data_IF_051244756489
#
_entry.id   IF_051244756489
#
_cell.length_a   1.000
_cell.length_b   1.000
_cell.length_c   1.000
_cell.angle_alpha   90.00
_cell.angle_beta   90.00
_cell.angle_gamma   90.00
#
_symmetry.space_group_name_H-M   'P 1'
#
loop_
_entity.id
_entity.type
_entity.pdbx_description
1 polymer ?
#
# COMPACT_ATOMS: atom_id res chain seq x y z
N UNK A 1 1.39 -9.62 -18.37
CA UNK A 1 1.03 -9.76 -16.51
C UNK A 1 0.22 -9.21 -16.07
N UNK A 2 -1.15 -9.20 -15.42
CA UNK A 2 -2.15 -8.63 -15.14
C UNK A 2 -1.43 -7.78 -14.00
N UNK A 3 -2.20 -6.18 -13.66
CA UNK A 3 -1.69 -5.87 -12.56
C UNK A 3 -1.99 -6.66 -10.76
N UNK A 4 -3.08 -7.03 -11.14
CA UNK A 4 -3.25 -8.09 -9.70
C UNK A 4 -2.32 -9.06 -9.61
N UNK A 5 -1.69 -9.62 -10.64
CA UNK A 5 -0.96 -10.59 -10.59
C UNK A 5 0.48 -9.86 -10.53
N UNK A 6 0.24 -8.60 -10.71
CA UNK A 6 2.00 -8.35 -10.47
C UNK A 6 2.23 -8.00 -8.88
N UNK A 7 0.74 -7.24 -8.72
CA UNK A 7 0.79 -7.15 -7.30
C UNK A 7 1.39 -8.22 -6.54
N UNK A 8 0.25 -9.48 -6.49
CA UNK A 8 0.59 -10.37 -5.39
C UNK A 8 2.21 -10.88 -5.64
N UNK A 9 2.70 -11.18 -6.86
CA UNK A 9 3.82 -11.24 -6.92
C UNK A 9 4.69 -10.52 -6.48
N UNK A 10 4.84 -9.18 -6.41
CA UNK A 10 5.51 -8.29 -5.47
C UNK A 10 5.62 -8.37 -3.94
N UNK A 11 4.40 -8.66 -3.59
CA UNK A 11 3.73 -8.93 -2.22
C UNK A 11 5.06 -10.29 -1.73
N UNK A 12 5.06 -11.36 -2.48
CA UNK A 12 6.08 -12.82 -2.12
C UNK A 12 7.09 -12.37 -2.31
N UNK A 13 7.78 -11.63 -3.77
CA UNK A 13 9.08 -11.05 -3.87
C UNK A 13 9.92 -10.46 -2.68
N UNK A 14 9.01 -9.36 -2.41
CA UNK A 14 9.42 -8.96 -0.91
C UNK A 14 8.99 -9.31 0.48
N UNK A 15 8.55 -10.16 0.67
CA UNK A 15 8.44 -11.07 1.94
C UNK A 15 7.62 -10.23 2.98
N UNK A 16 6.40 -10.31 1.72
CA UNK A 16 5.04 -9.29 2.53
C UNK A 16 4.80 -10.62 3.09
N UNK A 17 4.11 -10.57 4.80
CA UNK A 17 3.61 -12.02 4.91
C UNK A 17 2.08 -12.17 4.99
N UNK A 18 1.82 -10.90 4.66
CA UNK A 18 0.28 -10.20 5.48
C UNK A 18 -0.44 -9.02 4.45
N UNK A 19 -1.36 -8.92 4.51
CA UNK A 19 -2.16 -8.31 3.79
C UNK A 19 -3.55 -8.53 4.47
N UNK A 20 -3.74 -7.15 5.56
CA UNK A 20 -5.08 -7.07 6.24
C UNK A 20 -5.83 -6.21 5.67
N UNK A 21 -7.13 -6.56 5.38
CA UNK A 21 -8.23 -5.84 4.14
C UNK A 21 -9.39 -6.80 4.53
N UNK A 22 -10.45 -5.66 3.50
CA UNK A 22 -11.87 -6.19 3.66
C UNK A 22 -12.21 -6.61 1.82
N UNK A 23 -12.08 -7.52 1.42
CA UNK A 23 -13.30 -7.60 -0.06
C UNK A 23 -14.14 -6.26 -0.40
N UNK A 24 -14.03 -5.75 -1.73
CA UNK A 24 -14.94 -4.93 -1.73
C UNK A 24 -15.41 -4.99 -3.26
N UNK A 25 -15.96 -4.22 -4.36
CA UNK A 25 -16.09 -4.45 -5.47
C UNK A 25 -14.15 -3.48 -6.13
N UNK A 26 -13.87 -2.76 -5.35
CA UNK A 26 -12.69 -1.85 -5.97
C UNK A 26 -11.55 -3.01 -5.59
N UNK A 27 -10.98 -3.90 -5.14
CA UNK A 27 -10.24 -4.83 -5.19
C UNK A 27 -9.93 -6.21 -5.40
N UNK A 28 -11.13 -6.57 -5.94
CA UNK A 28 -11.66 -8.16 -6.60
C UNK A 28 -9.99 -8.38 -7.21
N UNK A 29 -9.66 -8.11 -8.44
CA UNK A 29 -8.78 -8.33 -9.04
C UNK A 29 -7.79 -8.87 -8.55
N UNK A 30 -7.17 -7.78 -7.15
CA UNK A 30 -6.04 -8.04 -6.68
C UNK A 30 -6.13 -9.32 -5.16
N UNK A 31 -7.82 -9.59 -5.02
CA UNK A 31 -7.95 -10.61 -4.18
C UNK A 31 -7.67 -11.83 -4.87
N UNK A 32 -8.28 -12.19 -5.99
CA UNK A 32 -8.38 -12.94 -6.90
C UNK A 32 -7.18 -13.91 -7.04
N UNK A 33 -5.89 -12.61 -7.28
CA UNK A 33 -4.45 -12.81 -7.20
C UNK A 33 -3.74 -13.34 -6.19
N UNK A 34 -4.12 -13.00 -4.75
CA UNK A 34 -3.80 -12.99 -3.16
C UNK A 34 -4.26 -14.71 -3.03
N UNK A 35 -5.37 -15.31 -3.70
CA UNK A 35 -5.55 -16.41 -3.55
C UNK A 35 -4.68 -17.33 -3.79
N UNK A 36 -3.97 -17.44 -5.09
CA UNK A 36 -2.96 -17.92 -5.67
C UNK A 36 -1.86 -17.93 -5.61
N UNK A 37 -1.44 -16.89 -4.46
CA UNK A 37 -0.18 -17.25 -3.69
C UNK A 37 -0.41 -17.22 -1.92
N UNK A 38 -1.45 -17.29 -1.95
CA UNK A 38 -2.44 -18.00 -0.23
C UNK A 38 -0.95 -18.49 0.70
N UNK A 39 0.02 -19.26 0.11
CA UNK A 39 0.73 -20.20 0.63
C UNK A 39 1.94 -19.27 1.33
N UNK A 40 2.01 -18.24 0.57
CA UNK A 40 3.55 -16.95 0.65
C UNK A 40 2.67 -15.85 1.25
N UNK A 41 1.54 -15.11 1.06
CA UNK A 41 0.86 -14.29 1.32
C UNK A 41 -0.67 -14.55 1.92
N UNK A 42 -0.89 -13.55 3.06
CA UNK A 42 -1.88 -14.01 3.81
C UNK A 42 -2.64 -13.20 3.90
N UNK A 43 -3.67 -13.75 3.22
CA UNK A 43 -5.12 -12.65 3.55
C UNK A 43 -5.76 -12.38 5.04
N UNK A 44 -6.07 -11.39 5.92
CA UNK A 44 -6.36 -11.73 6.99
C UNK A 44 -7.70 -9.95 7.18
N UNK A 45 -8.92 -10.85 6.83
CA UNK A 45 -9.68 -9.75 7.17
C UNK A 45 -10.54 -9.75 8.26
N UNK A 46 -10.34 -8.36 8.90
CA UNK A 46 -11.13 -8.24 9.56
C UNK A 46 -12.93 -7.83 9.33
N UNK A 47 -13.41 -7.22 10.84
CA UNK A 47 -14.76 -6.22 10.31
C UNK A 47 -14.41 -5.43 10.48
N UNK A 48 -13.62 -4.36 10.29
CA UNK A 48 -13.85 -3.13 9.69
C UNK A 48 -12.73 -2.85 9.47
N UNK A 49 -12.00 -1.80 8.30
CA UNK A 49 -10.84 -1.41 7.68
C UNK A 49 -10.01 -0.42 8.06
N UNK A 50 -10.47 0.09 9.58
CA UNK A 50 -9.90 0.90 10.62
C UNK A 50 -8.63 -0.79 11.60
N UNK A 51 -9.52 -1.87 11.47
CA UNK A 51 -8.93 -2.90 12.39
C UNK A 51 -7.87 -3.01 11.81
N UNK A 52 -7.79 -3.31 9.96
CA UNK A 52 -6.95 -3.86 8.98
C UNK A 52 -5.42 -3.02 9.69
N UNK A 53 -5.87 -1.34 9.68
CA UNK A 53 -4.57 -0.90 9.58
C UNK A 53 -3.61 -1.19 11.25
N UNK A 54 -4.84 -1.29 12.03
CA UNK A 54 -4.25 -1.26 13.41
C UNK A 54 -3.21 -2.88 13.63
N UNK A 55 -3.76 -3.47 12.81
CA UNK A 55 -3.44 -5.17 12.88
C UNK A 55 -2.14 -4.81 12.48
N UNK A 56 -1.86 -4.11 10.89
CA UNK A 56 -0.60 -3.92 10.73
C UNK A 56 0.26 -3.00 11.28
N UNK A 57 0.00 -1.97 11.89
CA UNK A 57 0.54 -1.40 12.89
C UNK A 57 1.28 -2.09 14.07
N UNK A 58 0.02 -2.81 14.74
CA UNK A 58 0.46 -3.87 15.30
C UNK A 58 1.70 -4.66 15.46
N UNK A 59 1.40 -5.58 13.95
CA UNK A 59 2.29 -6.27 13.33
C UNK A 59 3.56 -5.93 13.48
N UNK A 60 3.94 -5.04 12.81
CA UNK A 60 5.25 -4.31 12.48
C UNK A 60 5.63 -4.24 13.98
N UNK A 61 5.21 -3.29 14.94
CA UNK A 61 5.63 -3.12 15.77
C UNK A 61 6.33 -4.48 16.80
N UNK A 62 5.62 -5.38 16.61
CA UNK A 62 5.89 -6.67 17.39
C UNK A 62 7.22 -6.96 16.25
N UNK A 63 7.55 -7.57 14.98
CA UNK A 63 8.30 -7.73 14.22
C UNK A 63 9.09 -7.26 13.33
N UNK A 64 8.97 -6.03 13.32
CA UNK A 64 9.73 -4.72 12.66
C UNK A 64 10.02 -5.48 10.56
N UNK A 65 9.11 -5.79 10.60
CA UNK A 65 8.76 -6.74 9.44
C UNK A 65 7.49 -5.68 8.37
N UNK A 66 7.49 -4.69 7.92
CA UNK A 66 6.59 -4.09 6.39
C UNK A 66 5.40 -5.23 6.38
N UNK A 67 4.24 -4.92 6.31
CA UNK A 67 3.05 -5.43 5.82
C UNK A 67 2.46 -4.58 4.98
N UNK A 68 1.20 -5.34 4.24
CA UNK A 68 0.74 -4.45 3.34
C UNK A 68 -0.98 -4.64 3.80
N UNK A 69 -2.20 -3.17 3.52
CA UNK A 69 -3.49 -3.44 3.95
C UNK A 69 -3.70 -2.94 2.65
N UNK A 70 -4.93 -3.63 2.77
CA UNK A 70 -6.32 -3.55 1.36
C UNK A 70 -7.45 -3.23 1.70
N UNK A 71 -8.22 -2.00 1.21
CA UNK A 71 -9.03 -1.59 1.19
C UNK A 71 -9.68 -1.35 -0.46
N UNK A 72 -10.98 -1.12 -0.43
CA UNK A 72 -11.74 -1.44 -1.52
C UNK A 72 -12.29 0.45 -1.48
N UNK A 73 -12.49 0.98 -2.93
CA UNK A 73 -12.72 2.20 -3.01
C UNK A 73 -13.26 3.21 -2.44
N UNK A 74 -13.59 4.37 -2.00
CA UNK A 74 -14.12 5.09 -1.12
C UNK A 74 -14.39 4.91 0.49
N UNK A 75 -15.33 4.46 0.50
CA UNK A 75 -15.54 4.68 1.73
C UNK A 75 -14.57 3.37 2.74
N UNK A 76 -14.56 2.33 2.01
CA UNK A 76 -13.68 1.54 2.34
C UNK A 76 -11.92 2.03 2.71
N UNK A 77 -11.35 2.89 1.68
CA UNK A 77 -10.37 3.48 1.86
C UNK A 77 -9.97 4.71 2.93
N UNK A 78 -11.42 5.64 3.08
CA UNK A 78 -11.65 6.75 4.03
C UNK A 78 -11.61 5.78 5.66
N UNK A 79 -11.74 4.80 5.86
CA UNK A 79 -12.04 3.87 7.18
C UNK A 79 -10.55 3.55 7.29
N UNK A 80 -9.52 3.71 6.98
CA UNK A 80 -8.21 3.21 6.96
C UNK A 80 -7.42 4.39 7.74
N UNK A 81 -7.82 5.64 7.21
CA UNK A 81 -7.76 7.13 7.94
C UNK A 81 -6.79 6.58 9.56
N UNK A 82 -7.39 6.37 10.43
CA UNK A 82 -7.50 6.62 11.77
C UNK A 82 -5.93 5.64 12.24
N UNK A 83 -6.22 4.56 11.83
CA UNK A 83 -4.76 3.27 12.16
C UNK A 83 -3.72 3.90 10.94
N UNK A 84 -3.45 4.30 9.74
CA UNK A 84 -2.61 4.83 9.22
C UNK A 84 -1.98 5.79 9.85
N UNK A 85 -2.92 6.90 10.35
CA UNK A 85 -1.93 7.91 10.86
C UNK A 85 -1.33 7.41 12.52
N UNK A 86 -1.85 6.31 13.26
CA UNK A 86 -1.31 5.51 14.57
C UNK A 86 -0.10 5.16 13.95
N UNK A 87 -0.20 4.53 12.73
CA UNK A 87 1.18 3.92 12.18
C UNK A 87 2.00 4.86 11.73
N UNK A 88 1.74 5.96 11.26
CA UNK A 88 2.78 7.37 11.18
C UNK A 88 3.36 7.76 12.32
N UNK A 89 2.68 8.18 13.19
CA UNK A 89 3.21 8.28 14.45
C UNK A 89 3.69 7.75 15.57
N UNK A 90 3.52 6.03 15.46
CA UNK A 90 4.48 5.00 16.10
C UNK A 90 5.65 4.52 14.93
N UNK A 91 6.35 5.23 13.64
CA UNK A 91 6.87 5.14 12.83
C UNK A 91 6.76 3.14 12.32
N UNK A 92 5.65 2.84 12.32
CA UNK A 92 5.22 1.61 11.67
C UNK A 92 5.08 1.38 9.99
N UNK A 93 6.21 0.74 9.54
CA UNK A 93 6.27 0.55 8.12
C UNK A 93 5.21 -0.38 7.33
N UNK A 94 3.87 0.30 6.62
CA UNK A 94 2.62 -0.20 6.14
C UNK A 94 2.44 0.22 4.86
N UNK A 95 2.95 -0.86 4.11
CA UNK A 95 1.72 -0.55 2.31
C UNK A 95 0.44 -0.46 2.22
N UNK A 96 -0.06 0.78 2.46
CA UNK A 96 -1.25 0.80 2.21
C UNK A 96 -1.69 0.66 0.80
N UNK A 97 -2.45 -0.50 0.48
CA UNK A 97 -2.64 -0.51 -0.86
C UNK A 97 -4.53 0.02 -1.06
N UNK A 98 -4.47 0.79 -1.53
CA UNK A 98 -6.36 1.28 -1.77
C UNK A 98 -6.39 1.26 -3.35
N UNK A 99 -8.07 0.83 -3.19
CA UNK A 99 -8.51 0.79 -4.10
C UNK A 99 -9.31 2.04 -4.59
N UNK A 100 -8.99 2.39 -6.07
CA UNK A 100 -9.98 3.51 -7.06
C UNK A 100 -10.66 3.09 -7.88
N UNK A 101 -11.66 3.96 -7.99
CA UNK A 101 -12.92 3.92 -9.50
C UNK A 101 -12.13 3.81 -10.50
N UNK A 102 -12.52 3.25 -11.70
CA UNK A 102 -11.71 2.87 -12.86
C UNK A 102 -11.45 4.54 -13.24
N UNK A 103 -10.14 4.30 -13.94
CA UNK A 103 -9.57 5.69 -14.79
C UNK A 103 -10.83 6.19 -15.60
N UNK A 104 -11.79 5.65 -16.09
CA UNK A 104 -12.99 5.82 -17.08
C UNK A 104 -13.77 6.52 -16.39
N UNK A 105 -13.52 6.15 -14.81
CA UNK A 105 -14.84 7.01 -14.35
C UNK A 105 -14.46 8.50 -13.69
N UNK A 106 -12.74 8.94 -14.00
CA UNK A 106 -12.24 9.86 -13.57
C UNK A 106 -13.08 11.59 -14.18
N UNK A 107 -13.19 12.32 -13.32
CA UNK A 107 -13.82 13.59 -13.88
C UNK A 107 -15.13 13.42 -14.14
N UNK A 108 -15.67 11.97 -14.05
CA UNK A 108 -17.84 11.28 -13.92
C UNK A 108 -18.35 12.19 -13.26
N UNK A 109 -17.72 12.40 -11.82
CA UNK A 109 -19.03 12.31 -10.88
C UNK A 109 -18.81 11.20 -10.19
N UNK A 110 -19.45 11.33 -8.75
CA UNK A 110 -19.18 10.28 -7.23
C UNK A 110 -19.59 9.10 -7.93
N UNK A 111 -18.58 7.80 -7.66
CA UNK A 111 -18.61 6.70 -7.92
C UNK A 111 -18.36 5.93 -6.31
N UNK A 112 -18.01 6.00 -5.37
CA UNK A 112 -18.04 5.54 -4.03
C UNK A 112 -16.35 6.43 -3.87
N UNK A 113 -16.62 7.73 -4.34
CA UNK A 113 -15.09 8.47 -4.19
C UNK A 113 -15.30 10.00 -3.61
N UNK A 114 -14.70 10.64 -3.49
CA UNK A 114 -14.01 11.72 -3.55
C UNK A 114 -13.80 12.64 -4.53
N UNK A 115 -14.68 13.44 -5.00
CA UNK A 115 -14.38 13.58 -6.36
C UNK A 115 -14.44 15.39 -5.86
N UNK A 116 -13.17 16.13 -5.71
CA UNK A 116 -12.58 17.21 -5.47
C UNK A 116 -12.77 17.72 -6.78
N UNK A 117 -13.28 18.88 -7.48
CA UNK A 117 -13.40 19.76 -8.64
C UNK A 117 -13.69 18.59 -9.78
N UNK A 118 -14.43 17.86 -9.50
CA UNK A 118 -14.21 16.48 -10.13
C UNK A 118 -13.13 15.65 -10.58
N UNK A 119 -12.31 15.81 -10.13
CA UNK A 119 -10.89 14.74 -10.22
C UNK A 119 -11.05 13.58 -8.68
N UNK A 120 -11.15 12.75 -9.72
CA UNK A 120 -10.81 11.18 -8.62
C UNK A 120 -9.40 11.43 -8.27
N UNK A 121 -9.61 12.13 -6.54
CA UNK A 121 -8.43 13.10 -5.59
C UNK A 121 -8.57 11.95 -4.17
N UNK A 122 -9.07 10.70 -3.92
CA UNK A 122 -8.98 10.44 -3.16
C UNK A 122 -7.39 9.95 -2.63
N UNK A 123 -6.52 10.05 -3.11
CA UNK A 123 -5.25 10.26 -2.42
C UNK A 123 -5.05 11.00 -1.19
N UNK A 124 -5.65 12.26 -1.79
CA UNK A 124 -5.79 13.63 -0.78
C UNK A 124 -6.00 13.15 0.69
N UNK A 125 -6.89 12.31 0.28
CA UNK A 125 -7.96 11.88 1.83
C UNK A 125 -6.72 11.39 2.88
N UNK A 126 -6.06 10.62 2.61
CA UNK A 126 -4.06 10.11 2.93
C UNK A 126 -3.32 10.45 3.61
N UNK A 127 -3.37 11.41 1.82
CA UNK A 127 -1.66 12.31 1.95
C UNK A 127 -1.39 13.06 3.26
N UNK A 128 -1.89 13.18 4.16
CA UNK A 128 -1.91 13.85 5.84
C UNK A 128 -1.12 12.73 6.65
N UNK A 129 -1.80 11.47 6.37
CA UNK A 129 -1.34 10.65 7.31
C UNK A 129 -0.33 10.01 6.53
N UNK A 130 0.26 9.34 5.46
CA UNK A 130 1.31 8.79 5.10
C UNK A 130 2.77 9.92 4.41
N UNK A 131 3.88 8.84 4.60
CA UNK A 131 4.90 9.45 4.10
C UNK A 131 4.91 10.40 2.80
N UNK A 132 4.29 9.24 2.09
CA UNK A 132 3.83 9.55 0.05
C UNK A 132 2.58 8.75 -0.32
N UNK A 133 1.76 9.46 -0.88
CA UNK A 133 0.74 8.92 -1.98
C UNK A 133 1.36 8.62 -3.28
N UNK A 134 1.11 7.30 -3.88
CA UNK A 134 1.16 7.29 -5.43
C UNK A 134 -0.53 6.84 -5.84
N UNK A 135 -0.60 6.65 -7.19
CA UNK A 135 -1.26 6.88 -7.86
C UNK A 135 -0.93 6.23 -9.49
N UNK A 136 -0.58 4.78 -9.39
CA UNK A 136 -0.36 4.48 -10.67
C UNK A 136 -2.12 4.02 -11.58
N UNK A 137 -2.08 4.77 -12.58
CA UNK A 137 -2.81 4.83 -13.74
C UNK A 137 -2.99 3.34 -14.91
N UNK A 138 -1.67 3.18 -14.92
CA UNK A 138 -1.35 2.11 -15.68
C UNK A 138 -0.70 0.85 -15.26
N UNK A 139 -0.61 -0.12 -15.96
CA UNK A 139 -0.15 -1.55 -15.31
C UNK A 139 1.71 -0.92 -15.45
N UNK A 140 1.89 -0.94 -16.39
CA UNK A 140 3.50 -0.55 -16.76
C UNK A 140 4.19 0.63 -15.58
N UNK A 141 3.58 1.48 -15.28
CA UNK A 141 3.59 1.86 -13.47
C UNK A 141 3.93 1.50 -12.60
N UNK A 142 3.18 0.19 -12.08
CA UNK A 142 3.34 -0.68 -11.22
C UNK A 142 4.79 -1.37 -10.30
N UNK A 143 5.67 -1.76 -11.57
CA UNK A 143 7.24 -1.87 -10.76
C UNK A 143 7.59 -1.22 -10.12
N UNK A 144 7.76 0.38 -10.77
CA UNK A 144 8.38 1.30 -10.04
C UNK A 144 7.71 1.99 -8.93
N UNK A 145 6.79 1.97 -9.19
CA UNK A 145 5.86 2.56 -8.09
C UNK A 145 5.60 1.42 -6.66
N UNK A 146 5.84 0.43 -7.23
CA UNK A 146 5.39 -0.57 -5.77
C UNK A 146 7.09 -0.95 -5.38
N UNK A 147 8.02 -0.84 -5.71
CA UNK A 147 9.51 -0.52 -5.28
C UNK A 147 9.53 0.63 -4.62
N UNK A 148 8.67 1.61 -4.76
CA UNK A 148 9.36 2.95 -4.27
C UNK A 148 8.74 3.02 -3.16
N UNK A 149 7.35 2.31 -3.28
CA UNK A 149 6.52 2.70 -1.84
C UNK A 149 7.06 2.09 -1.24
N UNK A 150 7.64 0.68 -0.89
CA UNK A 150 7.68 -0.16 -0.21
C UNK A 150 9.17 0.36 0.33
N UNK A 151 10.41 0.75 -0.63
CA UNK A 151 11.60 1.26 0.06
C UNK A 151 11.22 2.59 1.15
N UNK A 152 10.02 3.48 0.33
CA UNK A 152 9.79 4.56 1.46
C UNK A 152 9.07 4.25 2.86
N UNK A 153 8.39 3.16 3.55
CA UNK A 153 7.98 2.86 3.90
C UNK A 153 8.99 2.23 5.58
N UNK A 154 10.06 2.24 4.89
CA UNK A 154 11.56 1.69 5.69
C UNK A 154 12.47 2.66 5.59
N UNK A 155 12.79 3.57 5.35
CA UNK A 155 13.35 4.40 4.58
C UNK A 155 13.61 5.38 5.73
N UNK A 156 14.60 6.07 6.37
CA UNK A 156 14.62 7.04 7.42
C UNK A 156 14.18 6.51 8.70
N UNK A 157 12.84 7.42 9.07
CA UNK A 157 12.05 7.14 10.01
C UNK A 157 11.06 5.88 9.24
N UNK A 158 10.66 4.88 9.96
CA UNK A 158 9.53 4.00 9.29
C UNK A 158 8.29 4.65 9.26
N UNK A 159 7.32 3.91 8.22
CA UNK A 159 6.01 4.94 8.30
C UNK A 159 5.15 4.43 6.95
N UNK A 160 3.74 4.46 7.09
CA UNK A 160 2.99 4.31 5.94
C UNK A 160 3.12 4.85 5.02
N UNK A 161 3.20 4.09 3.53
CA UNK A 161 2.95 4.67 2.08
C UNK A 161 1.66 4.35 1.13
N UNK A 162 1.07 4.81 0.86
CA UNK A 162 0.03 4.67 0.66
C UNK A 162 0.43 4.33 -1.33
N UNK A 163 -0.15 3.11 -1.99
CA UNK A 163 -0.27 3.11 -3.26
C UNK A 163 -1.96 3.50 -3.24
N UNK A 164 -2.45 4.23 -4.27
CA UNK A 164 -4.01 4.33 -4.85
C UNK A 164 -4.08 3.75 -6.29
N UNK A 165 -4.83 2.65 -6.29
CA UNK A 165 -4.71 1.44 -7.52
C UNK A 165 -6.28 1.79 -8.24
N UNK A 166 -6.55 2.46 -9.30
CA UNK A 166 -7.46 1.83 -9.70
C UNK A 166 -8.16 1.09 -10.62
N UNK A 167 -9.16 0.21 -10.53
CA UNK A 167 -10.35 -1.12 -10.43
C UNK A 167 -9.37 -1.24 -11.63
N UNK A 168 -9.58 -0.69 -12.92
CA UNK A 168 -9.11 -1.74 -13.94
C UNK A 168 -7.33 -1.89 -13.64
N UNK A 169 -6.95 -1.04 -13.51
CA UNK A 169 -5.33 -1.42 -13.17
C UNK A 169 -5.51 -2.86 -12.57
N UNK A 170 -5.99 -3.28 -11.81
CA UNK A 170 -5.89 -4.69 -11.24
C UNK A 170 -5.85 -5.52 -12.21
N UNK A 171 -6.95 -5.13 -13.28
CA UNK A 171 -7.05 -6.57 -14.71
C UNK A 171 -7.19 -6.56 -15.62
N UNK A 172 -6.25 -5.05 -16.09
CA UNK A 172 -5.80 -5.06 -17.38
C UNK A 172 -4.12 -5.31 -17.70
N UNK A 173 -3.78 -6.16 -18.38
CA UNK A 173 -2.55 -6.70 -19.00
C UNK A 173 -2.00 -5.69 -19.33
N UNK A 174 -0.42 -5.81 -18.87
CA UNK A 174 0.73 -5.69 -19.64
C UNK A 174 2.20 -6.30 -20.17
N UNK A 175 3.16 -5.95 -20.95
CA UNK A 175 4.28 -6.50 -20.99
C UNK A 175 5.06 -5.82 -20.45
N UNK A 176 5.11 -6.26 -18.81
CA UNK A 176 6.27 -5.70 -17.57
C UNK A 176 6.13 -6.99 -17.23
N UNK A 177 7.96 -6.43 -16.43
CA UNK A 177 8.42 -7.81 -15.70
C UNK A 177 8.26 -7.21 -13.99
N UNK A 178 8.82 -7.60 -12.97
CA UNK A 178 8.77 -7.41 -11.74
C UNK A 178 10.85 -7.62 -12.09
N UNK A 179 11.61 -6.30 -11.73
CA UNK A 179 12.77 -6.24 -11.05
C UNK A 179 12.74 -7.01 -9.91
N UNK A 180 14.22 -8.15 -10.27
CA UNK A 180 14.37 -8.78 -8.62
C UNK A 180 14.43 -7.89 -7.53
N UNK A 181 14.18 -8.59 -6.49
CA UNK A 181 14.17 -7.60 -4.98
C UNK A 181 15.30 -7.39 -4.71
N UNK A 182 15.90 -6.24 -4.55
CA UNK A 182 17.02 -5.94 -3.91
C UNK A 182 17.17 -6.43 -1.98
N UNK A 183 16.28 -6.83 -2.13
CA UNK A 183 15.88 -7.33 -0.32
C UNK A 183 14.84 -5.77 0.16
N UNK A 184 14.26 -5.67 0.83
CA UNK A 184 14.05 -4.49 2.03
C UNK A 184 15.37 -3.85 2.30
N UNK A 185 15.81 -2.75 1.72
CA UNK A 185 16.91 -1.96 2.49
C UNK A 185 16.74 -1.82 3.73
N UNK A 186 16.20 -2.71 4.60
CA UNK A 186 16.42 -2.68 6.15
C UNK A 186 17.85 -2.09 6.43
N UNK A 187 17.48 -0.58 6.15
CA UNK A 187 18.18 0.41 6.58
C UNK A 187 20.03 0.43 6.41
N UNK A 188 20.20 1.56 5.48
CA UNK A 188 21.22 2.44 5.80
C UNK A 188 20.49 3.22 6.52
N UNK A 189 20.73 2.65 7.89
CA UNK A 189 20.77 3.41 8.86
C UNK A 189 21.77 4.29 8.78
N UNK A 190 20.99 5.69 8.55
CA UNK A 190 22.49 6.89 8.96
C UNK A 190 23.28 6.50 9.90
N UNK A 191 24.27 6.33 10.06
CA UNK A 191 25.19 6.13 11.23
C UNK A 191 25.35 7.93 11.91
N UNK A 192 24.80 7.73 13.33
CA UNK A 192 24.66 8.58 13.90
C UNK A 192 26.40 9.84 13.46
N UNK A 193 26.08 10.89 13.48
CA UNK A 193 27.62 11.57 13.51
C UNK A 193 28.47 11.12 14.72
N UNK A 194 29.82 10.85 14.35
CA UNK A 194 30.72 10.69 15.58
C UNK A 194 31.20 11.49 16.46
N UNK A 195 30.75 12.71 15.63
CA UNK A 195 31.13 14.10 16.75
C UNK A 195 29.89 14.09 17.45
N UNK A 196 28.89 13.90 17.26
CA UNK A 196 27.67 13.92 17.96
C UNK A 196 27.29 13.27 19.32
N UNK A 197 27.97 11.59 18.87
CA UNK A 197 28.09 10.54 19.51
C UNK A 197 28.86 10.66 21.00
N UNK A 198 30.23 11.36 20.03
CA UNK A 198 31.40 11.92 21.46
C UNK A 198 31.09 13.08 22.38
N UNK A 199 30.01 13.33 22.08
CA UNK A 199 29.20 15.02 23.04
C UNK A 199 27.82 13.91 23.84
N UNK A 200 27.75 13.08 23.84
CA UNK A 200 26.45 12.33 24.58
C UNK A 200 26.74 11.52 25.59
#
# INVERSE_FOLDING_TARGET
MKGGELIAQFLVQENIPYVFGICGHGNVGLLDELYHVRDEVKLISPRHEQTAAHMADAYFRVKHQPVATLTSCGPGSANIVMGIATALADSSAVLALTANVPTQQFNRGPFQEINRHFTADFPSVLKPVVKRSFQPTRVDMLPLTLRQAIDLTVSGRPGPVQVDIPFNVFQEEADVQLEPSLGLRSSKRSGADPIDIDKA
#
